data_IF_267547250573
#
_entry.id   IF_267547250573
#
_cell.length_a   1.000
_cell.length_b   1.000
_cell.length_c   1.000
_cell.angle_alpha   90.00
_cell.angle_beta   90.00
_cell.angle_gamma   90.00
#
_symmetry.space_group_name_H-M   'P 1'
#
loop_
_entity.id
_entity.type
_entity.pdbx_description
1 polymer ?
#
# COMPACT_ATOMS: atom_id res chain seq x y z
N UNK A 1 14.28 -22.45 32.15
CA UNK A 1 13.58 -21.18 30.95
C UNK A 1 14.85 -21.20 30.04
N UNK A 2 14.99 -21.51 29.11
CA UNK A 2 16.37 -21.35 28.02
C UNK A 2 16.34 -19.83 27.70
N UNK A 3 16.78 -18.90 27.44
CA UNK A 3 16.64 -17.54 27.51
C UNK A 3 16.39 -17.48 25.84
N UNK A 4 15.99 -16.40 25.83
CA UNK A 4 15.27 -15.59 24.05
C UNK A 4 16.51 -15.26 23.62
N UNK A 5 17.31 -16.29 23.26
CA UNK A 5 18.34 -16.22 22.35
C UNK A 5 18.77 -15.27 21.30
N UNK A 6 18.90 -14.29 21.53
CA UNK A 6 19.04 -12.53 20.69
C UNK A 6 18.35 -13.54 19.17
N UNK A 7 16.95 -12.94 19.23
CA UNK A 7 16.52 -13.62 17.82
C UNK A 7 16.83 -12.13 16.28
N UNK A 8 17.45 -12.75 15.88
CA UNK A 8 18.13 -11.52 14.89
C UNK A 8 17.20 -11.75 13.58
N UNK A 9 16.50 -10.56 13.54
CA UNK A 9 15.53 -10.46 12.38
C UNK A 9 16.55 -9.91 11.15
N UNK A 10 16.10 -9.49 10.11
CA UNK A 10 16.71 -9.03 9.14
C UNK A 10 15.98 -8.30 8.63
N UNK A 11 16.03 -6.84 7.54
CA UNK A 11 15.23 -6.31 7.00
C UNK A 11 15.08 -6.99 5.30
N UNK A 12 14.01 -7.46 4.94
CA UNK A 12 13.49 -7.72 3.72
C UNK A 12 12.81 -6.73 3.19
N UNK A 13 13.02 -6.59 2.03
CA UNK A 13 12.42 -5.77 0.84
C UNK A 13 10.93 -6.63 0.62
N UNK A 14 9.87 -5.93 0.37
CA UNK A 14 9.08 -6.90 0.07
C UNK A 14 7.84 -5.87 -0.76
N UNK A 15 7.74 -6.70 -2.09
CA UNK A 15 6.64 -6.82 -3.03
C UNK A 15 5.63 -7.90 -2.92
N UNK A 16 4.11 -7.11 -2.43
CA UNK A 16 2.95 -8.21 -2.50
C UNK A 16 2.11 -8.20 -3.83
N UNK A 17 1.55 -9.04 -4.19
CA UNK A 17 1.40 -8.88 -5.26
C UNK A 17 -0.38 -9.80 -5.40
N UNK A 18 -1.30 -8.90 -5.51
CA UNK A 18 -2.81 -9.84 -5.81
C UNK A 18 -3.74 -9.85 -6.89
N UNK A 19 -4.20 -10.81 -7.04
CA UNK A 19 -5.33 -10.65 -8.28
C UNK A 19 -6.54 -10.42 -7.95
N UNK A 20 -6.77 -9.05 -8.33
CA UNK A 20 -7.66 -8.74 -8.01
C UNK A 20 -9.35 -9.47 -8.21
N UNK A 21 -10.24 -10.07 -7.07
CA UNK A 21 -11.49 -10.66 -7.62
C UNK A 21 -11.25 -12.30 -8.07
N UNK A 22 -10.25 -12.78 -7.68
CA UNK A 22 -9.36 -14.03 -7.81
C UNK A 22 -10.98 -14.90 -7.96
N UNK A 23 -11.24 -15.13 -6.31
CA UNK A 23 -12.06 -15.89 -6.13
C UNK A 23 -13.72 -16.01 -6.83
N UNK A 24 -13.89 -14.72 -7.35
CA UNK A 24 -14.85 -14.64 -8.28
C UNK A 24 -14.83 -15.17 -9.64
N UNK A 25 -13.59 -15.60 -10.05
CA UNK A 25 -13.28 -16.43 -11.41
C UNK A 25 -13.84 -17.65 -11.08
N UNK A 26 -14.25 -18.50 -12.58
CA UNK A 26 -14.00 -19.90 -12.57
C UNK A 26 -12.70 -20.55 -12.40
N UNK A 27 -12.23 -21.77 -11.85
CA UNK A 27 -11.06 -22.34 -11.25
C UNK A 27 -10.08 -22.71 -12.36
N UNK A 28 -11.08 -22.64 -13.60
CA UNK A 28 -9.81 -22.86 -15.12
C UNK A 28 -9.37 -21.49 -15.62
N UNK A 29 -10.35 -20.39 -15.33
CA UNK A 29 -9.45 -18.63 -15.19
C UNK A 29 -8.63 -18.54 -14.26
N UNK A 30 -9.30 -18.68 -12.96
CA UNK A 30 -8.26 -19.45 -11.49
C UNK A 30 -6.60 -19.19 -11.86
N UNK A 31 -6.66 -20.67 -12.39
CA UNK A 31 -5.51 -21.37 -13.04
C UNK A 31 -4.45 -20.61 -13.98
N UNK A 32 -5.08 -19.94 -15.08
CA UNK A 32 -4.45 -19.80 -15.92
C UNK A 32 -4.21 -18.29 -15.71
N UNK A 33 -4.84 -17.33 -15.08
CA UNK A 33 -4.62 -15.97 -14.23
C UNK A 33 -3.32 -16.08 -13.58
N UNK A 34 -3.35 -17.17 -12.59
CA UNK A 34 -1.99 -17.60 -11.66
C UNK A 34 -1.01 -17.80 -12.39
N UNK A 35 -1.17 -18.97 -13.40
CA UNK A 35 0.10 -19.07 -14.53
C UNK A 35 0.71 -17.50 -14.79
N UNK A 36 -0.28 -16.94 -15.64
CA UNK A 36 -0.13 -15.89 -16.52
C UNK A 36 1.11 -14.84 -15.31
N UNK A 37 0.24 -14.62 -14.54
CA UNK A 37 1.31 -13.76 -13.31
C UNK A 37 2.32 -14.39 -12.78
N UNK A 38 2.49 -15.50 -12.54
CA UNK A 38 3.92 -16.44 -12.50
C UNK A 38 5.12 -16.21 -13.54
N UNK A 39 4.56 -16.23 -14.91
CA UNK A 39 5.37 -16.15 -15.75
C UNK A 39 6.07 -14.65 -16.13
N UNK A 40 4.94 -13.52 -16.02
CA UNK A 40 5.25 -11.92 -16.31
C UNK A 40 6.05 -11.57 -14.79
N UNK A 41 5.96 -11.99 -13.36
CA UNK A 41 6.88 -11.67 -12.44
C UNK A 41 8.46 -12.80 -12.59
N UNK A 42 8.23 -13.74 -13.14
CA UNK A 42 9.57 -14.26 -13.29
C UNK A 42 10.30 -13.90 -14.73
N UNK A 43 9.59 -13.00 -15.60
CA UNK A 43 10.52 -12.62 -16.46
C UNK A 43 10.96 -11.21 -16.16
N UNK A 44 10.74 -10.57 -15.17
CA UNK A 44 11.30 -9.39 -14.76
C UNK A 44 12.85 -8.98 -14.78
N UNK A 45 13.42 -8.21 -15.09
CA UNK A 45 15.16 -8.83 -14.70
C UNK A 45 15.37 -8.66 -13.08
N UNK A 46 14.83 -7.69 -12.40
CA UNK A 46 15.14 -7.63 -10.75
C UNK A 46 14.88 -8.48 -10.48
N UNK A 47 13.60 -9.48 -10.77
CA UNK A 47 13.66 -11.10 -9.91
C UNK A 47 14.46 -12.17 -10.41
N UNK A 48 15.10 -11.29 -12.04
CA UNK A 48 16.07 -12.79 -12.15
C UNK A 48 17.30 -12.57 -12.11
N UNK A 49 17.61 -11.05 -11.43
CA UNK A 49 18.79 -10.72 -10.64
C UNK A 49 19.04 -11.00 -9.28
N UNK A 50 18.22 -10.54 -8.50
CA UNK A 50 17.87 -11.04 -7.00
C UNK A 50 17.96 -12.84 -6.89
N UNK A 51 17.17 -13.15 -7.95
CA UNK A 51 17.31 -14.90 -7.79
C UNK A 51 18.51 -15.32 -8.00
N UNK A 52 19.45 -15.02 -9.12
CA UNK A 52 21.09 -15.13 -9.55
C UNK A 52 21.58 -15.08 -8.65
N UNK A 53 21.28 -14.21 -7.74
CA UNK A 53 22.53 -13.92 -6.31
C UNK A 53 22.07 -14.78 -5.31
N UNK A 54 20.82 -15.23 -5.29
CA UNK A 54 20.44 -16.08 -3.69
C UNK A 54 19.92 -15.09 -2.96
N UNK A 55 19.12 -13.88 -3.27
CA UNK A 55 19.03 -13.22 -2.58
C UNK A 55 17.68 -12.58 -2.55
N UNK A 56 16.44 -13.80 -2.73
CA UNK A 56 15.05 -13.76 -3.63
C UNK A 56 14.69 -14.60 -2.63
N UNK A 57 13.51 -14.62 -2.13
CA UNK A 57 12.64 -15.31 -1.48
C UNK A 57 11.19 -15.14 -1.99
N UNK A 58 10.40 -16.22 -2.14
CA UNK A 58 9.40 -16.30 -2.65
C UNK A 58 8.58 -16.83 -2.00
N UNK A 59 7.15 -16.11 -1.31
CA UNK A 59 5.86 -16.62 -0.84
C UNK A 59 4.85 -16.73 -1.57
N UNK A 60 4.55 -18.04 -1.87
CA UNK A 60 3.01 -18.16 -2.71
C UNK A 60 2.31 -17.91 -1.43
N UNK A 61 1.00 -17.29 -2.14
CA UNK A 61 -0.11 -16.91 -1.33
C UNK A 61 -1.73 -17.91 -2.67
N UNK A 62 -2.53 -17.66 -1.92
CA UNK A 62 -3.43 -18.57 -2.87
C UNK A 62 -4.28 -17.74 -4.46
N UNK A 63 -4.20 -16.16 -4.24
CA UNK A 63 -4.74 -15.58 -5.32
C UNK A 63 -3.25 -14.80 -5.63
N UNK A 64 -1.99 -15.10 -5.35
CA UNK A 64 -0.73 -14.35 -5.81
C UNK A 64 0.12 -14.61 -5.06
N UNK A 65 0.92 -13.79 -4.29
CA UNK A 65 2.34 -13.77 -3.40
C UNK A 65 2.87 -12.79 -3.45
N UNK A 66 3.94 -13.00 -2.46
CA UNK A 66 5.20 -12.17 -2.20
C UNK A 66 6.34 -12.52 -2.46
N UNK A 67 7.24 -11.29 -2.92
CA UNK A 67 8.85 -11.40 -3.12
C UNK A 67 9.40 -10.68 -2.23
N UNK A 68 10.66 -11.08 -1.34
CA UNK A 68 11.62 -10.60 -0.32
C UNK A 68 12.66 -10.14 -0.83
N UNK A 69 12.88 -9.60 -1.20
CA UNK A 69 14.28 -9.27 -1.85
C UNK A 69 15.05 -8.54 -0.37
N UNK A 70 16.39 -9.47 -0.60
CA UNK A 70 17.30 -9.25 0.44
C UNK A 70 18.90 -8.47 -0.14
N UNK A 71 18.12 -7.03 -1.38
CA UNK A 71 19.25 -7.02 -1.80
C UNK A 71 19.81 -5.20 -1.34
N UNK A 72 18.17 -4.20 -2.74
CA UNK A 72 18.01 -2.92 -2.09
C UNK A 72 16.12 -2.54 -1.90
N UNK A 73 16.30 -1.93 -1.16
CA UNK A 73 14.56 -1.26 -1.08
C UNK A 73 13.87 -0.07 -2.13
N UNK A 74 15.15 -0.77 -3.33
CA UNK A 74 14.17 0.10 -4.69
C UNK A 74 13.99 -1.24 -5.76
N UNK A 75 14.88 -2.44 -5.07
CA UNK A 75 14.34 -3.86 -6.16
C UNK A 75 12.32 -4.23 -6.05
N UNK A 76 11.67 -4.09 -4.96
CA UNK A 76 10.35 -4.16 -4.71
C UNK A 76 9.83 -3.28 -5.58
N UNK A 77 10.77 -2.13 -6.02
CA UNK A 77 9.50 -0.85 -6.48
C UNK A 77 9.88 -1.36 -8.11
N UNK A 78 11.37 -1.36 -8.24
CA UNK A 78 11.59 -1.50 -9.55
C UNK A 78 11.04 -2.99 -10.58
N UNK A 79 10.77 -4.03 -9.53
CA UNK A 79 10.00 -4.92 -10.09
C UNK A 79 8.47 -5.11 -10.36
N UNK A 80 8.03 -4.29 -9.45
CA UNK A 80 6.82 -3.64 -9.71
C UNK A 80 6.51 -2.80 -10.73
N UNK A 81 6.95 -1.87 -10.87
CA UNK A 81 6.87 -1.37 -12.46
C UNK A 81 7.56 -2.12 -13.35
N UNK A 82 8.25 -3.12 -13.40
CA UNK A 82 8.50 -4.15 -14.79
C UNK A 82 7.11 -5.16 -14.82
N UNK A 83 6.37 -5.35 -13.68
CA UNK A 83 5.36 -6.16 -13.92
C UNK A 83 3.72 -5.32 -14.11
N UNK A 84 3.82 -4.16 -13.85
CA UNK A 84 2.84 -3.13 -14.39
C UNK A 84 2.96 -3.03 -15.62
N UNK A 85 3.95 -2.53 -16.22
CA UNK A 85 4.62 -2.42 -18.23
C UNK A 85 4.22 -3.67 -18.66
N UNK A 86 3.98 -5.21 -17.96
CA UNK A 86 4.20 -5.94 -18.55
C UNK A 86 2.76 -6.21 -18.93
N UNK A 87 1.73 -5.75 -17.70
CA UNK A 87 0.60 -6.11 -17.18
C UNK A 87 -0.88 -5.24 -18.34
N UNK A 88 0.06 -4.28 -18.95
CA UNK A 88 -0.88 -3.42 -19.66
C UNK A 88 -1.10 -4.34 -21.32
N UNK A 89 -0.31 -5.18 -21.09
CA UNK A 89 -0.98 -6.34 -22.43
C UNK A 89 -2.06 -7.71 -22.26
N UNK A 90 -1.89 -7.26 -20.92
CA UNK A 90 -2.80 -8.43 -19.88
C UNK A 90 -3.86 -8.15 -19.23
N UNK A 91 -5.00 -6.56 -20.02
CA UNK A 91 -5.93 -5.71 -19.67
C UNK A 91 -6.93 -7.27 -18.63
N UNK A 92 -7.08 -8.33 -18.58
CA UNK A 92 -8.25 -8.94 -18.09
C UNK A 92 -6.97 -9.66 -17.03
N UNK A 93 -5.92 -9.40 -16.56
CA UNK A 93 -4.86 -9.61 -15.56
C UNK A 93 -4.98 -8.48 -14.83
N UNK A 94 -6.11 -8.34 -13.67
CA UNK A 94 -6.17 -7.24 -13.10
C UNK A 94 -5.45 -7.15 -11.33
N UNK A 95 -4.33 -6.88 -11.22
CA UNK A 95 -3.36 -7.32 -10.19
C UNK A 95 -3.33 -5.65 -9.49
N UNK A 96 -3.16 -5.66 -8.29
CA UNK A 96 -2.88 -4.57 -7.18
C UNK A 96 -1.40 -5.45 -6.74
N UNK A 97 -0.65 -4.44 -6.18
CA UNK A 97 0.75 -4.67 -5.44
C UNK A 97 0.80 -3.42 -4.27
N UNK A 98 1.51 -4.16 -3.45
CA UNK A 98 1.91 -3.31 -2.08
C UNK A 98 3.56 -3.20 -2.13
N UNK A 99 4.00 -2.52 -1.71
CA UNK A 99 5.64 -2.67 -1.10
C UNK A 99 6.08 -1.66 0.23
N UNK A 100 6.43 -2.69 0.99
CA UNK A 100 7.16 -2.10 2.19
C UNK A 100 8.64 -2.95 2.72
N UNK A 101 9.40 -2.41 3.33
CA UNK A 101 10.16 -2.77 3.82
C UNK A 101 10.91 -2.84 5.30
N UNK A 102 10.41 -3.95 6.28
CA UNK A 102 10.25 -4.20 6.99
C UNK A 102 11.64 -5.68 7.96
N UNK A 103 11.35 -6.00 9.43
CA UNK A 103 11.75 -7.08 10.14
C UNK A 103 11.28 -8.49 9.02
N UNK A 104 12.12 -9.24 8.80
CA UNK A 104 12.02 -10.62 8.02
C UNK A 104 12.62 -11.53 8.90
N UNK A 105 12.09 -12.65 8.94
CA UNK A 105 12.70 -14.05 9.09
C UNK A 105 12.18 -15.19 8.21
N UNK A 106 13.40 -15.91 8.30
CA UNK A 106 13.15 -17.26 7.51
C UNK A 106 12.13 -18.29 8.86
N UNK A 107 11.42 -19.09 8.80
CA UNK A 107 10.76 -20.16 9.36
C UNK A 107 10.37 -21.19 8.40
N UNK A 108 11.13 -22.54 8.87
CA UNK A 108 10.09 -24.02 8.68
C UNK A 108 8.62 -23.85 8.83
N UNK A 109 7.86 -24.04 8.01
CA UNK A 109 6.56 -24.06 7.99
C UNK A 109 5.80 -25.44 8.43
N UNK A 110 4.45 -25.51 8.59
CA UNK A 110 4.22 -26.72 9.06
C UNK A 110 4.15 -28.08 7.39
N UNK A 111 4.64 -27.26 6.05
CA UNK A 111 4.81 -28.33 5.19
C UNK A 111 6.17 -28.55 5.15
N UNK A 112 7.34 -28.35 6.17
CA UNK A 112 8.66 -28.58 6.55
C UNK A 112 9.56 -27.84 5.22
N UNK A 113 8.75 -26.61 4.70
CA UNK A 113 9.56 -25.90 3.57
C UNK A 113 9.77 -24.87 3.85
N UNK A 114 11.28 -23.83 3.82
CA UNK A 114 11.79 -22.74 4.25
C UNK A 114 10.09 -21.91 3.63
N UNK A 115 9.88 -20.98 4.32
CA UNK A 115 9.23 -19.90 4.19
C UNK A 115 9.30 -18.58 5.40
N UNK A 116 8.65 -17.67 4.86
CA UNK A 116 9.21 -16.31 6.14
C UNK A 116 7.93 -15.73 6.91
N UNK A 117 8.32 -15.46 7.98
CA UNK A 117 7.36 -14.71 8.83
C UNK A 117 8.06 -13.37 9.28
N UNK A 118 7.25 -12.56 9.66
CA UNK A 118 7.49 -11.34 10.31
C UNK A 118 6.81 -10.19 10.67
N UNK A 119 6.91 -8.91 11.09
CA UNK A 119 6.20 -7.55 10.76
C UNK A 119 6.40 -7.22 9.27
N UNK A 120 7.39 -7.19 9.09
CA UNK A 120 7.75 -6.69 7.27
C UNK A 120 6.68 -7.40 6.74
N UNK A 121 6.57 -9.20 6.57
CA UNK A 121 5.60 -9.15 5.65
C UNK A 121 3.88 -8.94 5.95
N UNK A 122 4.07 -8.87 7.27
CA UNK A 122 2.49 -8.57 7.71
C UNK A 122 1.86 -6.77 7.32
N UNK A 123 2.81 -6.21 6.98
CA UNK A 123 2.88 -4.52 6.90
C UNK A 123 2.75 -4.54 5.09
N UNK A 124 3.76 -5.12 4.77
CA UNK A 124 3.52 -5.20 3.22
C UNK A 124 2.01 -5.49 2.48
N UNK A 125 1.69 -6.53 3.09
CA UNK A 125 -0.20 -7.20 2.90
C UNK A 125 -0.90 -6.06 3.20
N UNK A 126 -0.72 -5.75 3.88
CA UNK A 126 -1.77 -4.46 4.64
C UNK A 126 -1.61 -3.35 3.74
N UNK A 127 -0.45 -3.01 3.04
CA UNK A 127 -0.34 -1.84 2.35
C UNK A 127 -1.03 -2.21 0.86
N UNK A 128 -0.82 -3.36 0.52
CA UNK A 128 -1.24 -4.14 -0.79
C UNK A 128 -3.15 -3.87 -0.68
N UNK A 129 -3.43 -4.68 0.66
CA UNK A 129 -5.14 -4.49 0.74
C UNK A 129 -5.51 -3.24 1.04
N UNK A 130 -4.49 -2.16 1.03
CA UNK A 130 -5.91 -0.77 0.65
C UNK A 130 -5.41 -0.38 -0.65
N UNK A 131 -4.69 -0.57 -1.86
CA UNK A 131 -5.10 -0.48 -3.07
C UNK A 131 -6.19 -1.37 -3.68
N UNK A 132 -6.93 -0.80 -5.15
CA UNK A 132 -7.69 -1.51 -5.97
C UNK A 132 -7.10 -2.18 -7.58
N UNK A 133 -7.08 -2.14 -8.41
CA UNK A 133 -6.83 -2.65 -9.44
C UNK A 133 -5.73 -2.02 -9.91
N UNK A 134 -4.79 -1.96 -10.77
CA UNK A 134 -3.57 -1.06 -11.05
C UNK A 134 -3.04 -0.64 -10.43
N UNK A 135 -2.92 -0.30 -8.76
CA UNK A 135 -2.09 0.39 -7.97
C UNK A 135 -1.02 -0.94 -7.78
N UNK A 136 -0.18 0.68 -7.16
CA UNK A 136 1.11 -0.39 -6.74
C UNK A 136 1.37 0.98 -5.25
N UNK A 137 0.78 0.58 -4.03
CA UNK A 137 0.64 1.42 -3.18
C UNK A 137 2.28 0.94 -2.39
N UNK A 138 2.97 1.84 -1.74
CA UNK A 138 4.50 1.98 -0.91
C UNK A 138 3.97 2.60 0.32
N UNK A 139 4.58 1.73 1.23
CA UNK A 139 4.56 2.19 2.66
C UNK A 139 5.31 3.43 2.39
N UNK A 140 4.75 4.58 3.57
CA UNK A 140 5.99 6.00 3.91
C UNK A 140 7.32 5.71 3.99
N UNK A 141 7.76 4.54 5.12
CA UNK A 141 9.41 3.95 4.87
C UNK A 141 9.96 3.79 3.99
N UNK A 142 9.21 3.29 2.95
CA UNK A 142 10.30 3.18 1.44
C UNK A 142 9.84 4.52 1.01
N UNK A 143 8.91 4.95 0.68
CA UNK A 143 8.28 6.38 -0.12
C UNK A 143 9.81 7.39 0.97
N UNK A 144 9.96 7.39 1.85
CA UNK A 144 10.91 8.26 2.53
C UNK A 144 12.73 7.67 2.21
N UNK A 145 12.77 6.41 2.01
CA UNK A 145 14.21 6.58 0.91
C UNK A 145 14.16 6.85 0.09
N UNK A 146 13.32 6.83 -0.70
CA UNK A 146 13.08 6.98 -2.48
C UNK A 146 12.86 8.29 -2.91
N UNK A 147 12.20 9.28 -1.65
CA UNK A 147 11.83 10.84 -2.30
C UNK A 147 13.08 11.54 -2.63
N UNK A 148 14.15 11.19 -2.14
CA UNK A 148 15.38 12.08 -2.06
C UNK A 148 16.16 11.80 -3.21
N UNK A 149 15.87 11.07 -4.35
CA UNK A 149 16.39 10.21 -5.86
C UNK A 149 15.32 11.36 -6.78
N UNK A 150 16.01 12.16 -7.67
CA UNK A 150 15.09 12.66 -8.93
C UNK A 150 14.11 11.45 -9.69
N UNK A 151 14.84 10.23 -10.03
CA UNK A 151 13.98 9.35 -10.36
C UNK A 151 12.71 8.84 -9.71
N UNK A 152 12.56 8.81 -8.77
CA UNK A 152 11.59 8.34 -7.86
C UNK A 152 10.33 9.43 -7.52
N UNK A 153 11.08 10.53 -7.03
CA UNK A 153 10.07 11.02 -6.71
C UNK A 153 9.11 11.81 -6.99
N UNK A 154 9.02 11.83 -8.50
CA UNK A 154 8.04 12.22 -9.60
C UNK A 154 6.91 11.49 -9.46
N UNK A 155 7.29 10.07 -9.49
CA UNK A 155 6.18 8.78 -9.21
C UNK A 155 5.69 8.65 -7.93
N UNK A 156 6.18 9.59 -7.00
CA UNK A 156 5.07 9.24 -5.53
C UNK A 156 4.73 10.54 -5.10
N UNK A 157 3.13 9.80 -4.93
CA UNK A 157 1.73 10.58 -4.29
C UNK A 157 1.31 10.02 -3.27
N UNK A 158 1.21 11.08 -2.58
CA UNK A 158 0.98 10.92 -0.74
C UNK A 158 -0.55 10.81 -1.20
N UNK A 159 -1.00 9.52 -0.16
CA UNK A 159 -2.39 9.46 -0.08
C UNK A 159 -2.89 9.54 1.41
N UNK A 160 -1.77 10.03 1.83
CA UNK A 160 -2.33 10.33 3.36
C UNK A 160 -2.41 9.07 4.66
N UNK A 161 -2.95 8.46 5.59
CA UNK A 161 -2.69 7.83 6.41
C UNK A 161 -4.46 6.95 6.29
N UNK A 162 -4.37 5.91 6.51
CA UNK A 162 -5.55 4.71 6.73
C UNK A 162 -5.43 4.11 7.57
N UNK A 163 -6.65 3.71 8.65
CA UNK A 163 -6.18 2.61 9.06
C UNK A 163 -6.70 1.02 8.64
N UNK A 164 -5.84 -0.07 9.19
CA UNK A 164 -5.63 -1.16 8.72
C UNK A 164 -6.23 -1.80 9.52
N UNK A 165 -6.87 -3.15 9.86
CA UNK A 165 -6.44 -4.40 10.71
C UNK A 165 -5.95 -4.40 11.77
N UNK A 166 -6.65 -4.46 12.62
CA UNK A 166 -5.83 -4.54 14.26
C UNK A 166 -5.67 -3.26 14.56
N UNK A 167 -6.49 -1.95 13.97
CA UNK A 167 -6.15 -0.19 14.37
C UNK A 167 -4.72 -0.16 14.18
N UNK A 168 -3.71 -0.59 13.08
CA UNK A 168 -2.72 0.23 12.73
C UNK A 168 -3.28 1.01 12.02
N UNK A 169 -2.22 2.16 11.69
CA UNK A 169 -2.41 3.10 10.80
C UNK A 169 -1.34 3.20 10.34
N UNK A 170 -1.42 3.50 8.55
CA UNK A 170 -0.44 3.25 7.56
C UNK A 170 -0.55 4.17 6.84
N UNK A 171 0.60 5.31 6.48
CA UNK A 171 0.55 6.34 5.89
C UNK A 171 1.20 5.95 4.30
N UNK A 172 0.64 6.05 4.03
CA UNK A 172 0.58 5.51 2.15
C UNK A 172 1.01 6.61 1.29
N UNK A 173 2.15 5.81 -0.35
CA UNK A 173 2.18 6.64 -1.80
C UNK A 173 1.23 5.59 -2.37
N UNK A 174 0.98 6.48 -3.24
CA UNK A 174 0.33 5.46 -4.64
C UNK A 174 1.87 5.64 -5.91
N UNK A 175 2.23 4.96 -6.39
CA UNK A 175 3.43 4.87 -6.90
C UNK A 175 3.20 4.51 -8.55
N UNK A 176 2.99 5.84 -9.50
CA UNK A 176 2.31 5.90 -10.78
C UNK A 176 2.90 7.14 -11.63
N UNK A 177 2.93 6.08 -12.98
CA UNK A 177 3.34 7.88 -14.27
C UNK A 177 2.22 7.67 -15.49
N UNK A 178 2.88 7.78 -16.36
CA UNK A 178 1.88 7.45 -17.53
C UNK A 178 1.90 6.09 -17.95
N UNK A 179 3.17 5.40 -17.88
CA UNK A 179 3.80 4.17 -18.08
C UNK A 179 2.85 3.44 -17.29
N UNK A 180 2.63 3.13 -15.79
CA UNK A 180 2.50 2.24 -14.75
C UNK A 180 1.31 2.65 -13.88
N UNK A 181 1.21 1.37 -13.10
CA UNK A 181 0.39 2.13 -12.13
C UNK A 181 -1.68 2.59 -12.04
N UNK A 182 -1.94 2.81 -11.35
CA UNK A 182 -3.22 3.90 -11.21
C UNK A 182 -3.17 4.88 -11.21
N UNK A 183 -3.65 6.28 -11.27
CA UNK A 183 -3.65 7.51 -10.95
C UNK A 183 -4.61 7.64 -9.75
N UNK A 184 -6.04 6.75 -9.95
CA UNK A 184 -7.08 7.34 -9.38
C UNK A 184 -6.74 7.26 -7.89
N UNK A 185 -7.56 7.59 -6.98
CA UNK A 185 -7.69 7.52 -5.36
C UNK A 185 -8.30 5.83 -5.77
N UNK A 186 -7.61 5.64 -4.21
CA UNK A 186 -7.89 3.75 -3.97
C UNK A 186 -9.02 3.80 -2.89
N UNK A 187 -10.12 3.59 -3.41
CA UNK A 187 -12.26 3.27 -2.49
C UNK A 187 -11.38 3.26 -1.31
N UNK A 188 -10.52 2.91 -0.69
CA UNK A 188 -10.00 2.80 1.08
C UNK A 188 -10.13 4.35 1.62
N UNK A 189 -8.90 5.34 0.51
CA UNK A 189 -8.91 6.70 0.64
C UNK A 189 -10.29 7.28 0.23
N UNK A 190 -10.52 7.32 -0.32
CA UNK A 190 -12.42 7.47 -0.69
C UNK A 190 -12.88 7.71 0.35
N UNK A 191 -13.11 8.90 1.71
CA UNK A 191 -13.80 8.99 2.23
C UNK A 191 -15.21 9.33 2.16
N UNK A 192 -16.36 8.54 2.49
CA UNK A 192 -17.83 8.95 1.89
C UNK A 192 -18.08 10.19 2.24
N UNK A 193 -17.78 11.51 1.08
CA UNK A 193 -18.43 12.46 1.38
C UNK A 193 -19.85 12.29 0.87
N UNK A 194 -20.54 11.27 1.01
CA UNK A 194 -21.66 10.76 1.22
C UNK A 194 -22.18 10.51 2.80
N UNK A 195 -22.11 11.24 4.18
CA UNK A 195 -22.86 11.77 4.75
C UNK A 195 -22.20 12.64 5.54
N UNK A 196 -21.70 13.60 5.63
CA UNK A 196 -22.63 14.76 6.72
C UNK A 196 -23.91 15.08 5.73
N UNK A 197 -24.97 14.06 6.86
CA UNK A 197 -25.75 14.29 6.88
C UNK A 197 -25.52 15.49 7.15
N UNK A 198 -25.53 16.45 6.94
CA UNK A 198 -26.30 18.21 7.39
C UNK A 198 -28.33 17.71 7.66
N UNK A 199 -27.81 17.43 9.17
CA UNK A 199 -28.80 17.41 10.00
C UNK A 199 -28.90 19.18 10.28
N UNK A 200 -29.74 19.09 9.36
CA UNK A 200 -30.20 20.63 9.84
C UNK A 200 -30.87 19.84 11.03
N UNK A 201 -30.43 21.10 12.25
CA UNK A 201 -31.22 20.46 12.94
C UNK A 201 -32.76 21.33 12.91
N UNK A 202 -33.71 20.50 13.28
CA UNK A 202 -34.91 21.06 13.31
C UNK A 202 -34.68 21.95 14.71
N UNK A 203 -35.06 23.50 14.21
CA UNK A 203 -34.93 24.20 15.34
C UNK A 203 -35.24 24.02 15.92
N UNK A 204 -35.04 24.53 17.43
CA UNK A 204 -35.41 24.48 18.68
C UNK A 204 -36.32 25.75 18.36
N UNK A 205 -37.59 25.47 18.85
CA UNK A 205 -38.55 26.69 18.69
C UNK A 205 -38.41 27.78 19.29
N UNK A 206 -37.49 28.45 19.82
CA UNK A 206 -37.10 29.59 19.50
C UNK A 206 -35.35 29.51 19.53
N UNK A 207 -34.78 30.00 18.23
CA UNK A 207 -33.64 30.54 17.61
C UNK A 207 -33.38 31.48 18.14
N UNK A 208 -32.12 32.47 18.37
CA UNK A 208 -32.20 33.89 18.59
C UNK A 208 -30.91 33.70 17.49
N UNK A 209 -30.57 34.67 16.42
CA UNK A 209 -30.09 34.99 15.19
C UNK A 209 -29.03 35.81 16.10
N UNK A 210 -27.73 35.64 16.43
CA UNK A 210 -26.63 37.00 16.30
C UNK A 210 -25.93 37.70 15.38
N UNK A 211 -26.32 38.13 14.54
CA UNK A 211 -25.69 38.67 13.51
C UNK A 211 -24.06 39.66 13.95
N UNK A 212 -22.97 39.06 13.50
CA UNK A 212 -21.69 40.54 13.70
C UNK A 212 -21.52 41.60 13.58
N UNK A 213 -21.71 42.54 14.97
CA UNK A 213 -22.29 43.43 15.17
C UNK A 213 -20.81 44.73 15.28
N UNK A 214 -20.83 45.46 13.96
CA UNK A 214 -19.55 46.06 13.41
C UNK A 214 -19.77 47.08 14.24
N UNK A 215 -18.67 47.58 15.26
CA UNK A 215 -18.43 48.30 16.70
C UNK A 215 -18.01 49.76 15.55
N UNK A 216 -19.10 50.51 15.59
CA UNK A 216 -18.97 52.01 14.85
C UNK A 216 -18.50 53.45 15.60
N UNK A 217 -18.06 52.80 17.25
CA UNK A 217 -18.15 53.47 18.21
C UNK A 217 -16.31 53.87 17.66
N UNK A 218 -16.07 55.49 18.07
CA UNK A 218 -14.88 56.10 17.99
C UNK A 218 -14.03 56.02 19.15
N UNK A 219 -14.55 55.35 20.22
CA UNK A 219 -13.84 54.81 21.59
C UNK A 219 -12.94 54.07 21.52
N UNK A 220 -11.91 54.26 21.43
CA UNK A 220 -10.87 52.87 21.85
C UNK A 220 -11.15 51.79 23.36
N UNK A 221 -11.87 52.33 23.99
CA UNK A 221 -12.03 51.46 25.38
C UNK A 221 -13.17 49.96 25.17
N UNK A 222 -13.69 50.17 24.16
CA UNK A 222 -15.02 49.10 23.53
C UNK A 222 -14.47 48.02 23.15
N UNK A 223 -13.22 47.52 22.86
CA UNK A 223 -12.66 46.21 22.11
C UNK A 223 -12.55 45.54 22.97
N UNK A 224 -13.87 44.95 24.06
CA UNK A 224 -13.39 43.34 24.86
C UNK A 224 -14.46 42.55 24.50
N UNK A 225 -13.92 41.31 23.72
CA UNK A 225 -14.09 40.50 23.53
C UNK A 225 -13.34 40.08 21.99
N UNK A 226 -11.86 39.96 21.91
CA UNK A 226 -11.54 38.98 20.98
C UNK A 226 -10.57 37.58 21.52
#
# INVERSE_FOLDING_TARGET
>A
MPSEADVKFEIGHVLFIDIVGYSKLLIHEQLEYLEKLREIVRATETFRAAQREGKLERLPTGDGGALVFHTSPEAPVECAMEIARELKKHPELRVRMGVHSGPVKEVTDLSEQGNIAGAGINIAQRVMDCGDAGHILVSKRVADDLEHYAQWRPLLHDLGTCEVKHGVSLALFNLYSDEIGNPEQPKKFQTDERKIDVVTPTAPQKSIAVLPFENLSEDKANVYFA
#
